data_IF_111285037616
#
_entry.id   IF_111285037616
#
_cell.length_a   1.000
_cell.length_b   1.000
_cell.length_c   1.000
_cell.angle_alpha   90.00
_cell.angle_beta   90.00
_cell.angle_gamma   90.00
#
_symmetry.space_group_name_H-M   'P 1'
#
loop_
_entity.id
_entity.type
_entity.pdbx_description
1 polymer ?
#
# COMPACT_ATOMS: atom_id res chain seq x y z
N UNK A 1 -7.56 24.84 7.21
CA UNK A 1 -6.68 23.33 8.15
C UNK A 1 -7.53 22.15 8.29
N UNK A 2 -8.35 22.66 9.55
CA UNK A 2 -9.55 21.67 9.81
C UNK A 2 -10.17 20.57 8.94
N UNK A 3 -10.99 21.18 7.95
CA UNK A 3 -11.38 20.50 6.74
C UNK A 3 -10.48 19.79 5.72
N UNK A 4 -9.53 19.96 5.76
CA UNK A 4 -8.30 19.38 4.75
C UNK A 4 -7.50 18.34 5.90
N UNK A 5 -7.61 18.14 7.05
CA UNK A 5 -6.97 17.09 8.01
C UNK A 5 -8.49 15.66 8.13
N UNK A 6 -9.65 15.88 8.18
CA UNK A 6 -10.45 15.51 8.30
C UNK A 6 -10.46 14.16 6.55
N UNK A 7 -10.08 14.81 5.66
CA UNK A 7 -10.01 14.48 4.28
C UNK A 7 -8.40 13.55 4.17
N UNK A 8 -7.49 13.75 4.65
CA UNK A 8 -6.60 13.09 5.16
C UNK A 8 -6.82 11.75 5.99
N UNK A 9 -6.96 11.75 7.04
CA UNK A 9 -7.20 10.93 8.06
C UNK A 9 -8.21 9.80 7.19
N UNK A 10 -9.45 10.21 6.77
CA UNK A 10 -10.65 9.61 5.83
C UNK A 10 -10.32 8.98 4.46
N UNK A 11 -9.36 9.64 3.91
CA UNK A 11 -9.03 9.46 2.69
C UNK A 11 -8.93 7.45 2.51
N UNK A 12 -9.69 6.99 1.46
CA UNK A 12 -9.36 5.79 1.12
C UNK A 12 -9.26 4.75 1.90
N UNK A 13 -9.62 4.92 3.19
CA UNK A 13 -9.68 3.74 4.54
C UNK A 13 -7.59 3.72 4.96
N UNK A 14 -7.54 4.54 4.54
CA UNK A 14 -5.85 4.99 5.36
C UNK A 14 -5.73 5.84 6.47
N UNK A 15 -6.33 5.19 7.17
CA UNK A 15 -6.43 6.09 8.75
C UNK A 15 -5.30 6.00 9.25
N UNK A 16 -4.49 7.02 9.72
CA UNK A 16 -2.99 6.71 10.27
C UNK A 16 -3.19 5.83 11.31
N UNK A 17 -1.72 5.21 12.02
CA UNK A 17 -1.64 4.92 13.13
C UNK A 17 -0.99 5.81 14.14
N UNK A 18 -1.80 5.83 15.60
CA UNK A 18 -1.92 6.55 16.20
C UNK A 18 -1.68 6.02 17.93
N UNK A 19 -0.97 6.60 18.53
CA UNK A 19 -1.57 6.21 20.17
C UNK A 19 -0.62 7.15 20.94
N UNK A 20 -1.70 7.51 22.12
CA UNK A 20 -1.05 8.93 22.63
C UNK A 20 0.14 8.42 23.82
N UNK A 21 0.58 7.81 23.93
CA UNK A 21 1.64 7.02 24.46
C UNK A 21 3.21 6.94 23.23
N UNK A 22 2.45 6.97 22.12
CA UNK A 22 3.97 6.62 20.95
C UNK A 22 4.24 8.03 20.41
N UNK A 23 5.31 7.93 20.43
CA UNK A 23 5.69 9.46 19.78
C UNK A 23 5.19 9.93 18.44
N UNK A 24 5.27 8.66 17.71
CA UNK A 24 5.44 8.94 15.62
C UNK A 24 3.73 8.74 15.50
N UNK A 25 2.86 9.57 14.84
CA UNK A 25 1.82 9.10 13.44
C UNK A 25 2.30 8.83 12.56
N UNK A 26 1.85 7.53 12.37
CA UNK A 26 2.31 6.74 11.26
C UNK A 26 1.29 6.53 9.72
N UNK A 27 1.38 7.12 8.87
CA UNK A 27 0.88 7.18 7.54
C UNK A 27 1.35 6.24 6.84
N UNK A 28 0.44 5.42 5.66
CA UNK A 28 0.49 4.45 5.11
C UNK A 28 -0.46 4.64 3.97
N UNK A 29 -0.28 3.51 3.13
CA UNK A 29 -1.04 3.75 1.61
C UNK A 29 -1.14 1.74 1.43
N UNK A 30 -2.00 1.40 0.89
CA UNK A 30 -2.14 0.01 0.28
C UNK A 30 -1.14 -0.60 -0.37
N UNK A 31 -0.63 -1.91 -0.56
CA UNK A 31 0.40 -1.85 -1.38
C UNK A 31 1.94 -1.44 -0.84
N UNK A 32 2.32 -0.84 -0.33
CA UNK A 32 3.37 -0.44 0.57
C UNK A 32 3.97 -0.70 1.97
N UNK A 33 3.13 -2.00 2.23
CA UNK A 33 3.90 -2.51 3.28
C UNK A 33 3.25 -2.56 4.51
N UNK A 34 1.94 -1.83 4.36
CA UNK A 34 0.85 -1.95 5.19
C UNK A 34 0.95 -2.56 6.76
N UNK A 35 0.82 -3.88 6.51
CA UNK A 35 1.22 -4.75 7.13
C UNK A 35 2.06 -4.95 7.93
N UNK A 36 3.45 -4.96 7.36
CA UNK A 36 4.55 -5.25 8.31
C UNK A 36 4.97 -3.54 8.99
N UNK A 37 4.00 -2.71 8.83
CA UNK A 37 3.83 -1.35 9.43
C UNK A 37 2.90 -1.13 10.55
N UNK A 38 2.19 -2.18 10.42
CA UNK A 38 0.76 -2.17 11.08
C UNK A 38 1.67 -2.96 12.31
N UNK A 39 1.95 -4.42 12.01
CA UNK A 39 2.65 -5.30 12.73
C UNK A 39 3.60 -4.64 13.84
N UNK A 40 4.74 -4.01 13.25
CA UNK A 40 5.65 -3.05 13.96
C UNK A 40 4.83 -1.46 15.37
N UNK A 41 3.74 -1.12 14.73
CA UNK A 41 3.05 -0.05 15.34
C UNK A 41 2.80 -1.10 17.05
N UNK A 42 1.91 -2.28 16.40
CA UNK A 42 1.66 -2.97 17.60
C UNK A 42 2.26 -3.58 18.44
N UNK A 43 3.28 -4.04 17.77
CA UNK A 43 4.55 -4.33 19.09
C UNK A 43 4.65 -3.18 19.60
N UNK A 44 5.39 -2.12 19.25
CA UNK A 44 5.77 -1.21 20.40
C UNK A 44 4.62 -0.25 20.59
N UNK A 45 3.44 -0.62 20.78
CA UNK A 45 2.23 0.20 21.74
C UNK A 45 1.86 -1.32 22.58
N UNK A 46 2.59 -2.63 22.49
CA UNK A 46 2.27 -3.47 23.44
C UNK A 46 1.26 -4.99 23.16
N UNK A 47 0.35 -4.14 22.07
CA UNK A 47 -0.99 -5.01 21.81
C UNK A 47 -0.80 -5.83 20.62
N UNK A 48 0.46 -6.09 20.07
CA UNK A 48 0.81 -7.45 19.05
C UNK A 48 0.11 -8.65 19.15
N UNK A 49 0.52 -9.12 20.45
CA UNK A 49 0.16 -10.28 20.91
C UNK A 49 -1.45 -10.63 20.96
N UNK A 50 -2.24 -9.66 21.38
CA UNK A 50 -3.45 -9.53 21.31
C UNK A 50 -4.13 -9.64 20.02
N UNK A 51 -3.94 -8.56 19.35
CA UNK A 51 -4.30 -8.52 17.80
C UNK A 51 -3.89 -9.67 17.03
N UNK A 52 -2.32 -10.55 17.03
CA UNK A 52 -2.37 -12.19 16.51
C UNK A 52 -3.74 -13.19 16.79
N UNK A 53 -3.88 -13.13 18.36
CA UNK A 53 -4.73 -13.92 18.64
C UNK A 53 -5.96 -13.53 18.07
N UNK A 54 -6.64 -12.38 18.05
CA UNK A 54 -7.80 -11.83 17.44
C UNK A 54 -8.28 -12.66 15.62
N UNK A 55 -7.22 -12.39 14.68
CA UNK A 55 -7.21 -12.86 13.84
C UNK A 55 -5.78 -13.14 13.22
N UNK A 56 -5.74 -13.98 12.20
CA UNK A 56 -4.43 -14.06 11.90
C UNK A 56 -3.77 -12.88 10.48
N UNK A 57 -4.75 -11.98 10.93
CA UNK A 57 -4.12 -10.67 9.75
C UNK A 57 -4.30 -9.41 10.78
N UNK A 58 -3.19 -9.32 10.66
CA UNK A 58 -3.37 -7.64 11.69
C UNK A 58 -4.51 -6.94 11.27
N UNK A 59 -4.41 -6.26 10.18
CA UNK A 59 -5.89 -5.53 9.90
C UNK A 59 -7.03 -5.78 10.03
N UNK A 60 -7.78 -6.99 10.92
CA UNK A 60 -8.90 -7.21 11.11
C UNK A 60 -9.13 -6.45 12.79
N UNK A 61 -7.93 -6.99 13.20
CA UNK A 61 -7.67 -6.14 14.61
C UNK A 61 -7.56 -4.72 14.79
N UNK A 62 -7.00 -4.23 13.72
CA UNK A 62 -6.22 -2.23 13.35
C UNK A 62 -8.07 -2.03 13.34
N UNK A 63 -8.64 -2.32 12.49
CA UNK A 63 -10.03 -2.15 11.61
C UNK A 63 -11.38 -2.34 12.53
N UNK A 64 -11.46 -3.17 12.97
CA UNK A 64 -12.87 -3.87 14.12
C UNK A 64 -12.58 -3.34 15.39
N UNK A 65 -11.64 -3.06 15.84
CA UNK A 65 -11.01 -3.47 17.25
C UNK A 65 -10.14 -1.94 17.71
N UNK A 66 -9.33 -1.29 16.98
CA UNK A 66 -8.60 -0.37 17.42
C UNK A 66 -8.72 0.74 17.28
N UNK A 67 -8.86 0.97 15.23
CA UNK A 67 -9.34 2.06 15.48
C UNK A 67 -11.08 2.26 15.69
N UNK A 68 -11.58 1.41 15.45
CA UNK A 68 -13.18 1.67 16.03
C UNK A 68 -13.06 2.04 17.50
N UNK A 69 -12.51 2.25 18.25
CA UNK A 69 -12.88 3.02 19.35
C UNK A 69 -12.91 4.32 19.23
N UNK A 70 -14.01 4.51 20.18
CA UNK A 70 -14.94 5.87 19.96
C UNK A 70 -14.04 7.31 19.62
N UNK A 71 -12.80 7.29 20.31
CA UNK A 71 -11.93 8.40 20.65
C UNK A 71 -10.91 8.47 19.92
N UNK A 72 -10.59 7.34 19.06
CA UNK A 72 -9.37 6.97 18.58
C UNK A 72 -9.19 8.64 16.89
N UNK A 73 -10.47 8.30 16.15
CA UNK A 73 -10.25 9.44 15.42
C UNK A 73 -10.55 10.96 16.16
N UNK A 74 -10.88 11.77 17.10
CA UNK A 74 -10.93 12.88 17.70
C UNK A 74 -9.72 13.06 18.22
N UNK A 75 -9.06 11.77 18.60
CA UNK A 75 -7.63 12.35 19.52
C UNK A 75 -6.62 12.36 18.41
N UNK A 76 -6.51 11.82 17.03
CA UNK A 76 -5.62 11.68 16.26
C UNK A 76 -5.94 13.00 15.56
N UNK A 77 -6.86 13.52 15.28
CA UNK A 77 -7.16 14.65 14.66
C UNK A 77 -7.12 15.96 15.70
N UNK A 78 -7.16 16.46 16.71
CA UNK A 78 -6.41 16.45 17.67
C UNK A 78 -4.95 16.85 17.62
N UNK A 79 -4.51 15.76 17.58
CA UNK A 79 -2.81 16.03 17.28
C UNK A 79 -2.03 16.29 16.26
N UNK A 80 -3.29 15.74 14.97
CA UNK A 80 -2.93 16.27 13.81
C UNK A 80 -2.90 17.71 13.61
N UNK A 81 -3.72 18.60 14.11
CA UNK A 81 -3.74 19.97 13.80
C UNK A 81 -2.88 20.86 15.15
N UNK A 82 -2.65 19.90 16.04
CA UNK A 82 -1.64 20.61 17.30
C UNK A 82 -0.06 20.68 16.87
N UNK A 83 0.03 19.25 15.31
CA UNK A 83 1.54 19.28 14.90
C UNK A 83 2.41 18.78 15.85
N UNK A 84 1.94 18.11 17.16
CA UNK A 84 2.82 17.68 18.42
C UNK A 84 3.37 16.70 18.77
N UNK A 85 3.58 15.38 17.59
CA UNK A 85 3.64 14.61 17.28
C UNK A 85 4.38 14.18 15.98
N UNK A 86 5.44 13.90 15.67
CA UNK A 86 6.05 13.50 14.33
C UNK A 86 5.81 12.74 13.68
N UNK A 87 5.04 12.85 12.55
CA UNK A 87 4.35 12.15 11.34
C UNK A 87 5.04 11.24 10.40
N UNK A 88 5.22 10.64 10.42
CA UNK A 88 5.56 9.40 8.81
C UNK A 88 5.10 8.71 8.10
N UNK A 89 5.23 8.76 6.75
CA UNK A 89 4.63 8.17 5.89
C UNK A 89 5.54 6.77 5.53
N UNK A 90 5.38 5.54 5.21
CA UNK A 90 5.53 4.59 4.73
C UNK A 90 4.61 4.54 2.85
N UNK A 91 5.96 4.12 2.00
CA UNK A 91 5.92 4.65 1.05
C UNK A 91 6.74 3.86 0.12
N UNK A 92 6.45 3.15 -1.21
CA UNK A 92 6.76 2.12 -2.03
C UNK A 92 7.25 2.76 -3.53
N UNK A 93 8.35 2.07 -4.10
CA UNK A 93 8.64 2.97 -5.36
C UNK A 93 7.39 2.34 -6.20
N UNK A 94 6.76 3.24 -6.98
CA UNK A 94 5.19 3.10 -7.79
C UNK A 94 5.45 2.32 -8.56
N UNK A 95 6.93 1.53 -9.22
CA UNK A 95 6.68 0.41 -10.23
C UNK A 95 6.37 -0.91 -9.18
N UNK A 96 7.61 -1.25 -8.10
CA UNK A 96 7.12 -2.39 -7.46
C UNK A 96 5.88 -2.35 -7.32
N UNK A 97 5.42 -1.06 -6.23
CA UNK A 97 3.68 -1.00 -6.33
C UNK A 97 2.67 -1.44 -7.00
N UNK A 98 2.96 -0.54 -8.87
CA UNK A 98 1.54 -1.69 -9.51
C UNK A 98 1.74 -2.78 -9.73
N UNK A 99 2.61 -3.36 -9.85
CA UNK A 99 2.85 -4.97 -9.97
C UNK A 99 2.53 -5.34 -8.68
N UNK A 100 2.49 -5.14 -7.61
CA UNK A 100 2.28 -5.56 -6.65
C UNK A 100 0.40 -5.53 -6.59
N UNK A 101 0.01 -4.30 -6.98
CA UNK A 101 -1.35 -4.06 -7.28
C UNK A 101 -2.20 -5.05 -7.77
N UNK A 102 -1.24 -5.17 -9.05
CA UNK A 102 -2.19 -5.92 -9.92
C UNK A 102 -1.89 -7.44 -9.67
N UNK A 103 -0.93 -7.68 -8.68
CA UNK A 103 -0.56 -9.29 -8.26
C UNK A 103 -1.89 -9.83 -7.15
N UNK A 104 -2.82 -8.15 -6.85
CA UNK A 104 -4.40 -8.60 -6.18
C UNK A 104 -4.99 -9.73 -6.88
N UNK A 105 -5.02 -9.34 -7.89
CA UNK A 105 -5.50 -10.43 -8.77
C UNK A 105 -6.02 -11.60 -9.60
N UNK A 106 -4.49 -11.99 -8.87
CA UNK A 106 -4.25 -13.33 -8.88
C UNK A 106 -3.86 -14.04 -7.45
N UNK A 107 -5.31 -15.12 -7.62
CA UNK A 107 -5.20 -15.91 -6.48
C UNK A 107 -5.85 -15.40 -5.08
N UNK A 108 -6.62 -14.45 -4.73
CA UNK A 108 -7.08 -13.71 -3.58
C UNK A 108 -8.37 -13.30 -3.76
N UNK A 109 -9.11 -13.81 -2.83
CA UNK A 109 -10.90 -13.71 -2.65
C UNK A 109 -11.08 -12.41 -2.76
N UNK A 110 -10.37 -11.65 -1.92
CA UNK A 110 -10.87 -9.76 -2.17
C UNK A 110 -11.05 -9.42 -3.78
N UNK A 111 -10.28 -10.06 -4.38
CA UNK A 111 -10.22 -9.48 -5.93
C UNK A 111 -11.50 -9.72 -6.58
N UNK A 112 -13.09 -10.66 -6.37
CA UNK A 112 -13.55 -10.68 -6.65
C UNK A 112 -14.60 -9.45 -7.43
N UNK A 113 -14.98 -8.69 -6.34
CA UNK A 113 -15.52 -7.57 -6.69
C UNK A 113 -14.43 -6.39 -7.66
N UNK A 114 -13.55 -6.61 -7.59
CA UNK A 114 -12.67 -5.64 -8.55
C UNK A 114 -12.69 -6.50 -10.24
N UNK A 115 -12.63 -7.71 -9.97
CA UNK A 115 -12.52 -8.75 -11.17
C UNK A 115 -13.85 -8.32 -11.96
N UNK A 116 -15.09 -8.54 -11.03
CA UNK A 116 -16.17 -7.64 -11.82
C UNK A 116 -16.50 -6.56 -12.66
N UNK A 117 -15.90 -5.66 -11.84
CA UNK A 117 -15.26 -4.00 -12.64
C UNK A 117 -14.79 -4.05 -13.75
N UNK A 118 -13.96 -4.92 -13.06
CA UNK A 118 -12.72 -4.92 -14.88
C UNK A 118 -12.93 -5.57 -15.80
N UNK A 119 -13.98 -6.77 -15.66
CA UNK A 119 -14.52 -7.59 -16.66
C UNK A 119 -15.50 -6.44 -17.20
N UNK A 120 -16.65 -6.13 -17.16
CA UNK A 120 -17.67 -5.23 -17.65
C UNK A 120 -16.87 -4.43 -17.97
N UNK A 121 -15.46 -3.25 -17.73
CA UNK A 121 -15.47 -2.60 -18.44
C UNK A 121 -14.78 -2.83 -19.88
N UNK A 122 -13.40 -4.13 -19.69
CA UNK A 122 -13.24 -4.48 -20.84
C UNK A 122 -13.67 -5.56 -21.66
N UNK A 123 -15.14 -6.43 -21.31
CA UNK A 123 -15.41 -6.67 -21.97
C UNK A 123 -17.27 -6.76 -22.12
N UNK A 124 -17.80 -5.80 -21.34
CA UNK A 124 -19.17 -5.74 -21.01
C UNK A 124 -19.80 -6.81 -20.26
N UNK A 125 -19.41 -7.45 -19.71
CA UNK A 125 -19.87 -8.61 -19.25
C UNK A 125 -18.78 -8.75 -17.63
N UNK A 126 -19.72 -8.88 -16.65
CA UNK A 126 -18.38 -8.70 -15.15
C UNK A 126 -18.57 -10.13 -14.87
N UNK A 127 -19.25 -10.71 -15.51
CA UNK A 127 -19.43 -12.45 -15.21
C UNK A 127 -18.51 -13.35 -16.38
N UNK A 128 -17.45 -12.32 -17.52
CA UNK A 128 -17.14 -13.28 -18.20
C UNK A 128 -15.71 -13.99 -17.30
N UNK A 129 -15.30 -15.01 -18.06
CA UNK A 129 -14.15 -15.65 -17.33
C UNK A 129 -12.70 -15.33 -17.48
N UNK A 130 -12.91 -14.43 -18.59
CA UNK A 130 -10.98 -14.23 -19.59
C UNK A 130 -10.92 -13.04 -17.91
N UNK A 131 -9.26 -13.33 -18.01
CA UNK A 131 -8.43 -12.58 -17.15
C UNK A 131 -7.78 -11.18 -18.20
N UNK A 132 -7.02 -10.61 -17.81
CA UNK A 132 -6.36 -9.34 -18.44
C UNK A 132 -5.01 -9.43 -18.00
N UNK A 133 -3.90 -8.53 -19.16
CA UNK A 133 -2.76 -8.52 -18.97
C UNK A 133 -2.38 -7.43 -17.84
N UNK A 134 -1.01 -6.92 -17.56
CA UNK A 134 -0.32 -5.79 -16.88
C UNK A 134 -1.10 -4.92 -17.51
N UNK A 135 -0.69 -4.73 -18.68
CA UNK A 135 -0.85 -3.57 -19.73
C UNK A 135 -2.08 -2.83 -19.47
N UNK A 136 -3.10 -4.25 -19.72
CA UNK A 136 -4.81 -3.63 -19.79
C UNK A 136 -5.29 -3.53 -18.48
N UNK A 137 -4.63 -3.99 -17.19
CA UNK A 137 -4.79 -3.56 -15.60
C UNK A 137 -4.22 -1.92 -15.94
N UNK A 138 -3.27 -1.64 -16.11
CA UNK A 138 -2.44 -0.43 -16.15
C UNK A 138 -3.40 0.75 -17.05
N UNK A 139 -4.13 0.38 -18.34
CA UNK A 139 -5.26 1.09 -18.87
C UNK A 139 -6.90 1.27 -17.60
N UNK A 140 -6.65 0.52 -17.50
CA UNK A 140 -8.03 0.29 -16.63
C UNK A 140 -7.33 1.34 -15.44
N UNK A 141 -6.52 1.15 -15.05
CA UNK A 141 -6.55 2.32 -14.03
C UNK A 141 -6.49 3.73 -14.46
N UNK A 142 -5.63 3.82 -15.48
CA UNK A 142 -5.46 5.43 -16.36
C UNK A 142 -6.93 5.92 -16.47
N UNK A 143 -8.11 5.09 -16.91
CA UNK A 143 -9.32 5.41 -17.38
C UNK A 143 -10.12 5.67 -16.13
N UNK A 144 -9.90 5.12 -14.76
CA UNK A 144 -10.47 5.03 -13.62
C UNK A 144 -10.24 6.44 -13.12
N UNK A 145 -8.76 6.65 -13.45
CA UNK A 145 -8.25 7.82 -12.66
C UNK A 145 -7.63 7.52 -11.39
N UNK A 146 -6.27 7.50 -11.44
CA UNK A 146 -5.70 7.11 -10.02
C UNK A 146 -5.92 7.62 -8.36
N UNK A 147 -6.69 9.01 -8.71
CA UNK A 147 -7.13 9.61 -7.74
C UNK A 147 -8.57 9.71 -7.28
N UNK A 148 -9.14 8.61 -8.24
CA UNK A 148 -11.06 8.71 -8.14
C UNK A 148 -10.97 8.08 -7.07
N UNK A 149 -11.81 7.83 -6.07
CA UNK A 149 -12.64 7.77 -4.79
C UNK A 149 -13.27 6.19 -5.50
N UNK A 150 -13.74 6.35 -6.60
CA UNK A 150 -14.48 5.25 -7.38
C UNK A 150 -13.57 3.56 -7.81
N UNK A 151 -12.30 4.36 -7.36
CA UNK A 151 -10.92 3.07 -7.69
C UNK A 151 -10.41 2.62 -6.87
N UNK A 152 -10.59 0.88 -6.26
CA UNK A 152 -10.08 0.36 -5.35
C UNK A 152 -8.56 0.75 -5.31
N UNK A 153 -8.44 1.06 -3.49
CA UNK A 153 -7.71 2.01 -3.15
C UNK A 153 -5.98 1.24 -3.19
N UNK A 154 -6.47 -0.23 -3.30
CA UNK A 154 -4.66 -0.58 -3.44
C UNK A 154 -4.47 -0.85 -4.97
N UNK A 155 -5.07 -0.08 -5.70
CA UNK A 155 -4.92 0.26 -7.49
C UNK A 155 -4.37 1.65 -7.39
N UNK A 156 -4.85 2.52 -6.54
CA UNK A 156 -5.39 3.94 -6.31
C UNK A 156 -3.42 4.35 -6.13
N UNK A 157 -3.61 5.59 -6.35
CA UNK A 157 -2.24 6.27 -6.45
C UNK A 157 -1.81 6.39 -4.59
N UNK A 158 -0.69 6.69 -4.06
CA UNK A 158 -0.08 6.79 -2.59
C UNK A 158 -0.18 8.22 -2.00
N UNK A 159 0.04 9.01 -3.23
CA UNK A 159 0.30 10.66 -2.72
C UNK A 159 -1.20 11.26 -2.41
N UNK A 160 -1.60 12.22 -1.29
CA UNK A 160 -2.86 12.85 -1.57
C UNK A 160 -2.32 14.09 -1.40
N UNK A 161 -3.52 14.82 -2.26
CA UNK A 161 -3.12 16.33 -2.62
C UNK A 161 -2.76 16.96 -0.88
N UNK A 162 -1.76 17.67 -0.37
CA UNK A 162 -1.80 18.28 1.18
C UNK A 162 -1.55 18.00 1.80
N UNK A 163 -0.96 16.61 2.20
CA UNK A 163 -0.30 15.78 3.12
C UNK A 163 1.29 16.08 3.70
N UNK A 164 1.70 16.78 2.60
CA UNK A 164 3.01 17.52 2.63
C UNK A 164 2.87 18.50 3.89
N UNK A 165 1.65 19.04 4.03
CA UNK A 165 1.53 19.93 5.34
C UNK A 165 1.27 19.33 6.98
N UNK A 166 1.43 18.25 6.84
CA UNK A 166 1.14 17.45 8.25
C UNK A 166 2.50 16.17 8.19
N UNK A 167 2.69 15.81 6.95
CA UNK A 167 3.88 14.57 7.07
C UNK A 167 5.42 15.43 7.09
N UNK A 168 5.71 14.86 7.88
CA UNK A 168 7.28 15.87 8.04
C UNK A 168 8.26 15.04 7.71
N UNK A 169 7.90 13.06 7.40
CA UNK A 169 9.16 12.62 6.87
C UNK A 169 8.56 11.20 5.62
N UNK A 170 9.26 10.57 4.99
CA UNK A 170 8.38 9.75 4.23
C UNK A 170 9.98 8.79 4.12
N UNK A 171 9.33 7.81 4.17
CA UNK A 171 10.49 6.70 4.71
C UNK A 171 10.08 5.33 3.19
N UNK A 172 11.22 4.88 2.51
CA UNK A 172 10.94 4.08 1.54
C UNK A 172 10.73 2.89 1.76
N UNK A 173 9.77 1.78 1.65
CA UNK A 173 9.85 0.47 1.94
C UNK A 173 10.73 -0.35 1.73
N UNK A 174 11.43 0.16 0.60
CA UNK A 174 12.61 -0.59 0.00
C UNK A 174 14.19 -0.53 1.39
N UNK A 175 14.10 0.39 1.88
CA UNK A 175 14.91 0.81 3.04
C UNK A 175 14.27 0.28 4.72
N UNK A 176 13.25 -0.01 4.25
CA UNK A 176 12.23 -0.66 5.83
C UNK A 176 13.37 -1.60 6.95
N UNK A 177 13.98 -2.61 6.53
CA UNK A 177 14.75 -3.31 7.79
C UNK A 177 15.81 -2.18 7.96
N UNK A 178 16.50 -1.08 7.90
CA UNK A 178 17.41 -0.45 7.69
C UNK A 178 16.99 0.50 8.91
N UNK A 179 16.06 1.19 8.78
CA UNK A 179 14.91 2.48 8.77
C UNK A 179 14.44 2.53 10.15
N UNK A 180 13.68 0.99 10.11
CA UNK A 180 12.81 0.67 11.89
C UNK A 180 13.61 0.88 12.59
N UNK A 181 14.75 0.01 12.87
CA UNK A 181 15.80 -0.04 13.96
C UNK A 181 16.58 1.43 14.16
N UNK A 182 16.71 2.17 13.38
CA UNK A 182 17.12 3.80 13.23
C UNK A 182 16.11 4.69 14.41
N UNK A 183 15.03 4.24 13.47
CA UNK A 183 14.04 4.90 14.54
C UNK A 183 13.91 4.29 15.46
N UNK A 184 13.15 2.99 16.07
CA UNK A 184 13.63 2.51 17.31
C UNK A 184 14.45 3.12 18.14
N UNK A 185 15.67 3.10 17.51
CA UNK A 185 16.76 3.96 18.32
C UNK A 185 16.64 5.89 19.39
N UNK A 186 16.07 6.15 17.66
CA UNK A 186 16.11 7.99 17.50
C UNK A 186 14.86 8.31 18.21
N UNK A 187 13.69 7.24 18.70
CA UNK A 187 12.49 7.81 19.88
C UNK A 187 12.83 6.86 20.87
N UNK A 188 13.74 6.03 21.00
CA UNK A 188 13.58 5.43 22.35
C UNK A 188 12.95 4.39 22.85
N UNK A 189 12.66 3.36 21.05
CA UNK A 189 10.99 2.49 21.27
C UNK A 189 11.83 1.39 21.75
N UNK A 190 10.73 -0.06 22.08
CA UNK A 190 11.48 -0.83 21.51
C UNK A 190 12.11 -1.37 20.05
N UNK A 191 13.24 -2.67 20.59
CA UNK A 191 13.70 -3.31 19.49
C UNK A 191 12.80 -4.40 18.93
N UNK A 192 13.21 -4.83 18.39
CA UNK A 192 11.62 -5.45 17.44
C UNK A 192 12.73 -6.13 16.38
N UNK A 193 12.09 -7.33 15.96
CA UNK A 193 12.54 -8.40 15.13
C UNK A 193 11.81 -8.36 13.86
N UNK A 194 12.59 -7.64 12.99
CA UNK A 194 12.05 -6.88 11.92
C UNK A 194 11.74 -8.54 11.01
N UNK A 195 11.85 -9.41 11.14
CA UNK A 195 12.03 -10.38 10.26
C UNK A 195 10.64 -11.32 10.40
N UNK A 196 10.23 -11.06 12.15
CA UNK A 196 8.92 -11.48 12.24
C UNK A 196 8.00 -10.82 12.07
N UNK A 197 7.92 -9.26 12.34
CA UNK A 197 7.23 -8.33 12.04
C UNK A 197 6.59 -8.51 10.47
N UNK A 198 7.70 -8.55 9.50
CA UNK A 198 8.01 -8.58 8.21
C UNK A 198 7.32 -9.63 7.26
N UNK A 199 7.34 -11.09 8.31
CA UNK A 199 6.68 -12.26 7.54
C UNK A 199 5.92 -12.10 7.52
N UNK A 200 4.96 -11.28 6.17
CA UNK A 200 3.77 -11.86 5.69
C UNK A 200 3.47 -12.62 4.41
N UNK A 201 2.13 -14.06 4.66
CA UNK A 201 2.14 -14.68 3.49
C UNK A 201 1.69 -13.62 2.22
N UNK A 202 1.09 -12.00 2.25
CA UNK A 202 1.38 -11.72 1.19
C UNK A 202 2.79 -10.92 0.56
N UNK A 203 3.29 -10.89 0.78
CA UNK A 203 4.43 -10.73 1.07
C UNK A 203 5.34 -11.41 -0.02
N UNK A 204 4.79 -11.65 -1.24
CA UNK A 204 5.11 -12.74 -2.55
C UNK A 204 6.44 -12.26 -3.30
N UNK A 205 7.54 -11.61 -2.68
CA UNK A 205 8.69 -10.64 -3.56
C UNK A 205 9.62 -11.99 -3.61
N UNK A 206 9.65 -12.47 -2.42
CA UNK A 206 10.76 -13.75 -2.35
C UNK A 206 10.30 -14.87 -3.10
N UNK A 207 9.22 -14.92 -3.67
CA UNK A 207 8.38 -16.04 -5.19
C UNK A 207 8.55 -15.78 -6.51
N UNK A 208 8.52 -14.55 -6.64
CA UNK A 208 8.62 -13.99 -7.69
C UNK A 208 10.37 -13.90 -8.03
N UNK A 209 10.11 -15.74 -9.18
CA UNK A 209 11.39 -15.65 -9.80
C UNK A 209 11.52 -15.99 -11.26
N UNK A 210 10.64 -16.16 -11.75
CA UNK A 210 9.89 -16.30 -13.40
C UNK A 210 10.17 -15.02 -13.71
N UNK A 211 11.23 -14.91 -15.09
CA UNK A 211 12.41 -13.99 -15.51
C UNK A 211 11.39 -14.59 -17.14
N UNK A 212 11.13 -13.27 -17.89
CA UNK A 212 10.22 -13.41 -19.08
C UNK A 212 9.65 -12.22 -19.36
N UNK A 213 8.80 -12.44 -20.21
CA UNK A 213 7.62 -10.99 -20.89
C UNK A 213 6.53 -11.42 -20.24
N UNK A 214 6.08 -10.53 -19.75
CA UNK A 214 4.44 -11.40 -19.15
C UNK A 214 3.78 -10.04 -19.02
N UNK A 215 4.19 -8.48 -19.35
CA UNK A 215 3.66 -7.58 -19.87
C UNK A 215 2.13 -7.63 -20.48
N UNK A 216 1.82 -8.57 -21.53
CA UNK A 216 0.43 -8.94 -22.04
C UNK A 216 -0.12 -9.73 -21.88
N UNK A 217 0.66 -11.31 -21.49
CA UNK A 217 0.05 -12.24 -20.93
C UNK A 217 -1.03 -11.77 -19.97
N UNK A 218 -2.11 -12.84 -20.14
CA UNK A 218 -3.36 -13.04 -19.07
C UNK A 218 -2.97 -13.49 -17.81
N UNK A 219 -3.26 -13.40 -16.79
CA UNK A 219 -2.77 -13.31 -15.59
C UNK A 219 -3.42 -14.64 -14.96
N UNK A 220 -4.95 -14.88 -15.69
CA UNK A 220 -5.55 -16.26 -15.29
C UNK A 220 -5.09 -17.89 -15.74
N UNK A 221 -4.51 -17.04 -17.43
CA UNK A 221 -3.83 -18.48 -17.89
C UNK A 221 -3.22 -19.60 -17.15
N UNK A 222 -3.91 -20.62 -17.40
CA UNK A 222 -3.03 -21.66 -16.46
C UNK A 222 -1.72 -22.32 -16.67
N UNK A 223 -1.31 -21.40 -18.03
CA UNK A 223 0.34 -21.36 -18.15
C UNK A 223 1.56 -19.95 -17.67
N UNK A 224 0.23 -19.01 -17.31
CA UNK A 224 0.86 -17.98 -16.57
C UNK A 224 1.60 -18.24 -15.11
N UNK A 225 3.30 -18.30 -15.37
CA UNK A 225 4.00 -18.34 -14.38
C UNK A 225 3.20 -17.96 -13.40
N UNK A 226 3.24 -18.74 -12.00
CA UNK A 226 2.83 -18.48 -10.35
C UNK A 226 4.31 -17.25 -10.19
N UNK A 227 3.85 -15.85 -10.36
CA UNK A 227 4.62 -15.03 -9.70
C UNK A 227 6.01 -14.81 -10.42
N UNK A 228 5.76 -13.95 -11.70
CA UNK A 228 7.26 -13.32 -12.60
C UNK A 228 7.59 -12.47 -11.47
N UNK A 229 8.98 -12.13 -11.69
CA UNK A 229 9.86 -11.07 -11.60
C UNK A 229 9.28 -9.72 -11.71
N UNK A 230 9.75 -8.66 -10.63
CA UNK A 230 8.14 -7.30 -11.11
C UNK A 230 9.18 -6.80 -12.60
N UNK A 231 10.50 -7.38 -12.49
CA UNK A 231 10.98 -6.70 -13.96
C UNK A 231 10.05 -7.20 -14.90
N UNK A 232 9.76 -8.85 -15.43
CA UNK A 232 9.44 -9.65 -16.55
C UNK A 232 7.61 -8.42 -16.69
N UNK A 233 7.05 -7.46 -16.16
CA UNK A 233 5.70 -7.41 -16.12
C UNK A 233 6.08 -5.98 -17.23
N UNK A 234 7.19 -5.44 -17.61
CA UNK A 234 7.91 -4.24 -18.01
C UNK A 234 8.44 -4.39 -18.97
N UNK A 235 7.74 -3.93 -20.15
CA UNK A 235 8.19 -3.34 -21.50
C UNK A 235 8.04 -1.37 -21.76
N UNK A 236 8.57 -1.12 -22.45
CA UNK A 236 8.91 0.84 -22.90
C UNK A 236 6.89 1.23 -22.15
N UNK A 237 6.03 0.18 -22.64
CA UNK A 237 4.82 0.99 -22.45
C UNK A 237 4.37 0.82 -21.19
N UNK A 238 4.51 -0.16 -20.92
CA UNK A 238 4.22 -0.54 -19.18
C UNK A 238 5.12 0.81 -18.35
N UNK A 239 6.04 0.69 -18.69
CA UNK A 239 7.02 1.76 -17.90
C UNK A 239 6.41 3.46 -18.02
N UNK A 240 6.04 3.41 -19.25
CA UNK A 240 5.03 4.95 -19.41
C UNK A 240 4.29 5.18 -18.92
N UNK A 241 3.43 4.20 -19.01
CA UNK A 241 2.16 4.30 -18.30
C UNK A 241 2.08 4.46 -17.11
N UNK A 242 2.92 3.83 -16.10
CA UNK A 242 2.93 3.67 -14.75
C UNK A 242 3.96 5.21 -14.14
N UNK A 243 4.88 5.84 -15.23
CA UNK A 243 5.36 7.05 -14.94
C UNK A 243 4.07 8.04 -15.27
N UNK A 244 2.93 7.83 -16.39
CA UNK A 244 2.06 8.36 -16.73
C UNK A 244 0.96 8.69 -15.42
N UNK A 245 0.38 7.09 -14.84
CA UNK A 245 -0.66 7.06 -14.17
C UNK A 245 -0.33 7.53 -12.73
N UNK A 246 0.65 7.40 -12.48
CA UNK A 246 1.47 7.45 -10.79
C UNK A 246 2.50 8.83 -11.00
N UNK A 247 2.32 9.59 -11.50
CA UNK A 247 3.56 11.20 -11.99
C UNK A 247 3.24 11.59 -10.42
N UNK A 248 2.24 11.98 -9.32
CA UNK A 248 2.61 12.82 -8.67
C UNK A 248 3.35 11.61 -7.43
N UNK A 249 3.03 10.24 -7.43
CA UNK A 249 4.01 9.55 -6.35
C UNK A 249 5.27 9.39 -6.29
N UNK A 250 5.91 10.02 -7.63
CA UNK A 250 7.26 9.70 -8.48
C UNK A 250 7.73 11.27 -8.09
N UNK A 251 7.10 12.41 -8.20
CA UNK A 251 7.54 13.80 -7.52
C UNK A 251 7.85 14.03 -6.27
N UNK A 252 6.21 13.70 -5.00
CA UNK A 252 6.08 13.76 -3.93
C UNK A 252 7.14 13.29 -3.29
N UNK A 253 7.37 12.06 -3.78
CA UNK A 253 8.72 10.97 -2.79
C UNK A 253 9.73 10.64 -3.35
N UNK A 254 10.47 11.58 -4.61
CA UNK A 254 11.72 11.41 -5.02
C UNK A 254 11.94 10.33 -5.68
N UNK A 255 11.02 9.58 -6.45
CA UNK A 255 11.72 8.26 -7.12
C UNK A 255 11.86 8.92 -8.73
N UNK A 256 12.75 8.06 -9.22
CA UNK A 256 13.07 8.38 -10.47
C UNK A 256 12.15 7.84 -11.52
N UNK A 257 11.49 8.84 -12.64
CA UNK A 257 10.67 7.97 -13.56
C UNK A 257 11.40 7.30 -14.75
N UNK A 258 11.09 6.22 -15.51
CA UNK A 258 11.85 5.62 -16.15
C UNK A 258 12.93 4.84 -15.62
N UNK A 259 13.07 4.71 -14.88
CA UNK A 259 14.67 3.99 -14.03
C UNK A 259 13.87 2.63 -13.39
N UNK A 260 13.98 1.61 -13.67
CA UNK A 260 13.75 0.04 -13.01
C UNK A 260 15.02 -0.16 -12.13
N UNK A 261 15.29 0.07 -11.16
CA UNK A 261 16.01 -0.05 -10.31
C UNK A 261 15.56 -1.50 -9.03
N UNK A 262 15.23 -2.46 -9.82
CA UNK A 262 14.69 -3.48 -8.73
C UNK A 262 15.51 -3.92 -7.69
#
# INVERSE_FOLDING_TARGET
MKDNIKGLIEYGERIPHFHKDFPIILFWSHRSGCTSLANWFFFQIGLYEEAMKYAPFIHYYESEIYKNKVDYYTNLEMQLLELSKDTIKLVRNPYKRAVSSFLILYDNPYASKQWEQIREYFYNDKNESKGISFKQFLYYVKEKGAKSIQLDQHFSQQYIEGEEKVIKQNIKLENFNTIIPQLEKDYGLLSSDISLLTNSNHHRAHQMIHKGNYADEDITNPHFPSLPTYRSFYDEEALNLVSEIFTDDFEAYGYKKNEINF
#
